data_IF_909014390731
#
_entry.id   IF_909014390731
#
_cell.length_a   1.000
_cell.length_b   1.000
_cell.length_c   1.000
_cell.angle_alpha   90.00
_cell.angle_beta   90.00
_cell.angle_gamma   90.00
#
_symmetry.space_group_name_H-M   'P 1'
#
loop_
_entity.id
_entity.type
_entity.pdbx_description
1 polymer ?
#
# COMPACT_ATOMS: atom_id res chain seq x y z
N UNK A 1 -13.52 -10.09 -42.61
CA UNK A 1 -12.52 -10.53 -43.69
C UNK A 1 -11.71 -9.88 -44.46
N UNK A 2 -10.33 -9.46 -44.72
CA UNK A 2 -9.53 -9.14 -45.71
C UNK A 2 -9.39 -10.23 -46.37
N UNK A 3 -9.53 -10.07 -47.83
CA UNK A 3 -8.71 -11.02 -48.63
C UNK A 3 -7.31 -10.18 -48.81
N UNK A 4 -6.66 -11.11 -48.37
CA UNK A 4 -4.90 -10.48 -48.69
C UNK A 4 -4.47 -11.57 -49.93
N UNK A 5 -4.44 -11.30 -50.80
CA UNK A 5 -4.10 -12.08 -52.05
C UNK A 5 -3.73 -11.64 -53.45
N UNK A 6 -2.43 -10.61 -53.30
CA UNK A 6 -1.47 -10.33 -54.21
C UNK A 6 -0.17 -9.74 -53.38
N UNK A 7 0.71 -10.89 -53.01
CA UNK A 7 2.19 -10.07 -53.25
C UNK A 7 2.96 -10.39 -54.26
N UNK A 8 3.09 -9.54 -54.75
CA UNK A 8 3.90 -9.58 -55.77
C UNK A 8 5.72 -9.62 -55.43
N UNK A 9 6.37 -10.11 -55.64
CA UNK A 9 7.65 -10.42 -55.45
C UNK A 9 8.48 -9.83 -56.31
N UNK A 10 8.56 -8.37 -55.88
CA UNK A 10 9.83 -7.81 -56.64
C UNK A 10 10.19 -6.71 -55.99
N UNK A 11 11.72 -7.49 -55.39
CA UNK A 11 12.41 -7.07 -53.91
C UNK A 11 12.84 -5.75 -53.76
N UNK A 12 12.02 -4.92 -53.63
CA UNK A 12 12.67 -3.41 -53.03
C UNK A 12 12.77 -3.88 -51.82
N UNK A 13 14.43 -3.58 -51.46
CA UNK A 13 15.11 -4.00 -50.17
C UNK A 13 14.33 -3.26 -49.21
N UNK A 14 13.59 -4.20 -48.46
CA UNK A 14 13.19 -3.87 -47.13
C UNK A 14 14.16 -2.55 -46.36
N UNK A 15 13.59 -1.11 -46.49
CA UNK A 15 14.40 0.18 -45.61
C UNK A 15 14.27 -0.44 -44.49
N UNK A 16 15.48 -0.98 -44.00
CA UNK A 16 16.08 -0.49 -42.50
C UNK A 16 15.49 0.74 -42.04
N UNK A 17 15.29 0.52 -40.26
CA UNK A 17 14.67 1.34 -39.51
C UNK A 17 15.46 1.07 -38.25
N UNK A 18 16.40 1.95 -38.05
CA UNK A 18 17.22 2.17 -37.43
C UNK A 18 17.08 2.38 -35.66
N UNK A 19 16.26 2.27 -34.86
CA UNK A 19 16.05 2.50 -33.71
C UNK A 19 17.21 2.10 -32.28
N UNK A 20 17.07 3.32 -31.92
CA UNK A 20 18.21 3.58 -31.08
C UNK A 20 17.36 3.69 -29.80
N UNK A 21 18.08 2.73 -28.43
CA UNK A 21 17.46 2.86 -27.20
C UNK A 21 18.71 3.10 -25.78
N UNK A 22 18.63 3.68 -24.95
CA UNK A 22 19.34 4.24 -23.95
C UNK A 22 18.49 3.43 -22.55
N UNK A 23 19.15 2.89 -21.46
CA UNK A 23 18.42 2.11 -20.75
C UNK A 23 17.58 1.14 -20.89
N UNK A 24 17.52 0.56 -19.22
CA UNK A 24 16.43 -0.21 -19.24
C UNK A 24 15.12 -0.29 -18.38
N UNK A 25 14.09 -0.26 -18.66
CA UNK A 25 13.00 -0.28 -17.48
C UNK A 25 11.91 -1.14 -17.97
N UNK A 26 11.31 -2.23 -17.09
CA UNK A 26 10.41 -2.97 -17.23
C UNK A 26 9.29 -2.24 -16.86
N UNK A 27 8.04 -2.67 -17.03
CA UNK A 27 7.66 -3.37 -18.14
C UNK A 27 7.75 -2.86 -19.85
N UNK A 28 7.99 -1.33 -19.98
CA UNK A 28 7.84 -0.63 -21.03
C UNK A 28 8.83 -0.84 -22.10
N UNK A 29 10.33 -0.90 -21.77
CA UNK A 29 11.53 -1.38 -22.16
C UNK A 29 12.48 -2.17 -21.73
N UNK A 30 13.14 -3.25 -22.07
CA UNK A 30 13.93 -3.76 -21.29
C UNK A 30 14.48 -5.15 -22.18
N UNK A 31 15.86 -5.17 -21.50
CA UNK A 31 16.53 -7.03 -21.82
C UNK A 31 16.19 -7.64 -20.69
N UNK A 32 15.53 -8.58 -21.43
CA UNK A 32 15.30 -10.20 -20.39
C UNK A 32 17.11 -10.63 -20.37
N UNK A 33 16.79 -11.94 -19.75
CA UNK A 33 17.76 -12.52 -19.26
C UNK A 33 18.87 -12.92 -20.37
N UNK A 34 18.17 -13.33 -22.06
CA UNK A 34 18.15 -13.88 -23.21
C UNK A 34 18.96 -12.77 -24.25
N UNK A 35 19.20 -11.72 -23.26
CA UNK A 35 19.67 -10.11 -23.82
C UNK A 35 18.35 -9.69 -25.31
N UNK A 36 17.62 -10.63 -25.52
CA UNK A 36 16.80 -10.04 -26.56
C UNK A 36 15.57 -8.98 -25.91
N UNK A 37 16.02 -7.83 -26.59
CA UNK A 37 14.94 -6.47 -25.99
C UNK A 37 13.56 -7.04 -26.21
N UNK A 38 12.40 -6.68 -25.08
CA UNK A 38 11.09 -6.60 -24.91
C UNK A 38 10.81 -5.72 -24.16
N UNK A 39 9.09 -5.92 -24.25
CA UNK A 39 8.81 -4.58 -23.80
C UNK A 39 7.21 -3.72 -24.86
N UNK A 40 6.28 -2.81 -23.60
CA UNK A 40 5.10 -2.20 -24.74
C UNK A 40 5.69 -1.46 -25.38
N UNK A 41 7.00 -0.25 -25.01
CA UNK A 41 7.25 0.33 -26.34
C UNK A 41 7.96 -0.71 -27.52
N UNK A 42 8.61 -1.75 -27.21
CA UNK A 42 9.49 -2.69 -28.66
C UNK A 42 8.26 -3.45 -29.07
N UNK A 43 6.80 -3.50 -28.67
CA UNK A 43 6.13 -4.18 -29.88
C UNK A 43 5.26 -3.24 -29.86
N UNK A 44 4.71 -2.26 -29.55
CA UNK A 44 4.10 -0.69 -30.54
C UNK A 44 4.77 -0.37 -31.98
N UNK A 45 6.72 -0.42 -31.41
CA UNK A 45 6.90 0.11 -32.79
C UNK A 45 7.24 -1.12 -33.90
N UNK A 46 7.14 -2.25 -33.49
CA UNK A 46 7.45 -3.70 -34.02
C UNK A 46 5.95 -3.40 -35.38
N UNK A 47 4.79 -3.59 -34.07
CA UNK A 47 3.29 -3.38 -34.75
C UNK A 47 3.49 -2.19 -36.13
N UNK A 48 3.41 -0.33 -35.57
CA UNK A 48 3.80 0.15 -36.05
C UNK A 48 4.90 0.05 -37.71
N UNK A 49 5.90 -0.61 -37.67
CA UNK A 49 6.93 -0.83 -38.71
C UNK A 49 6.64 -1.90 -39.03
N UNK A 50 5.74 -2.66 -38.77
CA UNK A 50 5.53 -3.73 -39.96
C UNK A 50 5.60 -3.92 -41.22
N UNK A 51 6.18 -4.56 -41.57
CA UNK A 51 7.02 -4.46 -42.96
C UNK A 51 8.52 -3.73 -43.58
N UNK A 52 9.00 -3.22 -42.55
CA UNK A 52 10.04 -3.08 -42.36
C UNK A 52 11.55 -3.91 -42.04
N UNK A 53 12.49 -3.92 -42.46
CA UNK A 53 13.33 -4.16 -41.42
C UNK A 53 13.68 -3.46 -40.01
N UNK A 54 14.01 -3.89 -39.16
CA UNK A 54 14.15 -3.30 -38.11
C UNK A 54 15.43 -3.37 -37.13
N UNK A 55 16.16 -2.26 -37.41
CA UNK A 55 17.49 -2.52 -36.49
C UNK A 55 17.84 -2.10 -34.99
N UNK A 56 17.75 -2.85 -33.95
CA UNK A 56 17.34 -2.47 -32.56
C UNK A 56 18.95 -2.23 -32.25
N UNK A 57 19.44 -1.40 -31.52
CA UNK A 57 20.96 -0.41 -31.03
C UNK A 57 20.86 0.49 -30.09
N UNK A 58 21.86 -0.41 -29.05
CA UNK A 58 22.34 0.17 -28.05
C UNK A 58 22.59 1.07 -27.84
N UNK A 59 22.10 2.20 -27.46
CA UNK A 59 23.59 3.34 -27.18
C UNK A 59 24.04 3.43 -25.75
N UNK A 60 24.65 4.33 -25.24
CA UNK A 60 25.00 4.89 -23.72
C UNK A 60 24.70 6.29 -23.49
N UNK A 61 24.47 7.22 -24.52
CA UNK A 61 23.97 8.67 -23.94
C UNK A 61 23.08 9.02 -25.29
N UNK A 62 21.66 8.99 -24.70
CA UNK A 62 20.61 9.58 -25.18
C UNK A 62 21.22 10.86 -25.64
N UNK A 63 20.72 12.16 -25.87
CA UNK A 63 21.21 13.40 -25.78
C UNK A 63 21.09 14.16 -24.65
N UNK A 64 21.37 15.33 -24.89
CA UNK A 64 22.25 16.52 -23.65
C UNK A 64 20.85 17.24 -23.79
N UNK A 65 20.67 17.40 -22.38
CA UNK A 65 19.38 18.64 -22.01
C UNK A 65 19.18 19.75 -22.79
N UNK A 66 20.45 20.34 -23.43
CA UNK A 66 20.20 21.86 -24.19
C UNK A 66 20.93 21.14 -25.46
N UNK A 67 20.77 21.92 -26.68
CA UNK A 67 21.29 21.57 -27.74
C UNK A 67 23.13 22.44 -27.57
N UNK A 68 24.05 22.28 -28.04
CA UNK A 68 24.98 22.86 -27.99
C UNK A 68 24.77 24.25 -28.76
N UNK A 69 26.16 25.26 -28.91
CA UNK A 69 26.39 26.55 -29.16
C UNK A 69 25.57 26.73 -30.97
N UNK A 70 25.84 25.57 -31.08
CA UNK A 70 25.73 25.60 -32.55
C UNK A 70 24.05 24.43 -32.94
N UNK A 71 23.33 24.19 -32.02
CA UNK A 71 21.85 23.95 -32.44
C UNK A 71 22.21 22.09 -32.49
N UNK A 72 23.50 21.09 -31.95
CA UNK A 72 23.37 20.48 -32.02
C UNK A 72 23.14 19.58 -31.13
N UNK A 73 22.17 18.17 -30.51
CA UNK A 73 23.04 17.58 -29.28
C UNK A 73 23.71 16.63 -29.54
N UNK A 74 24.04 16.00 -28.35
CA UNK A 74 25.13 14.82 -28.23
C UNK A 74 24.02 13.57 -28.81
N UNK A 75 24.99 12.42 -28.19
CA UNK A 75 24.08 11.15 -28.50
C UNK A 75 23.28 10.80 -29.28
N UNK A 76 22.10 9.91 -28.91
CA UNK A 76 21.33 9.35 -30.07
C UNK A 76 20.43 10.42 -30.47
N UNK A 77 19.88 11.62 -29.89
CA UNK A 77 19.39 13.17 -30.67
C UNK A 77 20.44 13.75 -31.27
N UNK A 78 21.52 13.94 -31.65
CA UNK A 78 22.61 14.28 -32.50
C UNK A 78 22.60 13.34 -33.31
N UNK A 79 22.78 11.95 -33.67
CA UNK A 79 23.08 10.87 -34.30
C UNK A 79 21.06 11.40 -35.26
N UNK A 80 20.12 11.66 -34.82
CA UNK A 80 19.08 11.39 -35.29
C UNK A 80 18.68 12.85 -36.37
N UNK A 81 19.90 13.84 -35.71
CA UNK A 81 20.16 15.30 -36.53
C UNK A 81 20.90 14.61 -37.67
N UNK A 82 22.03 14.31 -37.69
CA UNK A 82 22.51 13.86 -38.28
C UNK A 82 22.52 12.52 -39.79
N UNK A 83 21.02 12.04 -39.13
CA UNK A 83 20.75 10.95 -39.95
C UNK A 83 21.75 9.36 -40.18
N UNK A 84 22.05 9.70 -38.96
CA UNK A 84 22.49 8.18 -38.58
C UNK A 84 21.71 7.25 -38.06
N UNK A 85 20.77 8.22 -36.94
CA UNK A 85 19.52 7.15 -36.39
C UNK A 85 18.50 7.88 -36.90
N UNK A 86 17.54 6.22 -36.86
CA UNK A 86 15.79 7.27 -37.53
C UNK A 86 14.48 7.43 -35.85
N UNK A 87 15.37 6.74 -34.79
CA UNK A 87 14.00 6.62 -33.97
C UNK A 87 14.61 6.79 -32.52
N UNK A 88 14.85 7.49 -31.68
CA UNK A 88 15.57 7.34 -30.51
C UNK A 88 14.39 7.23 -29.04
N UNK A 89 14.66 5.99 -28.29
CA UNK A 89 14.02 5.21 -27.00
C UNK A 89 14.66 5.78 -25.91
N UNK A 90 14.21 6.27 -24.92
CA UNK A 90 14.63 6.77 -23.51
C UNK A 90 13.72 6.07 -22.74
N UNK A 91 14.03 5.51 -21.87
CA UNK A 91 13.01 4.56 -20.60
C UNK A 91 12.89 5.68 -19.41
N UNK A 92 13.82 6.58 -19.51
CA UNK A 92 13.80 7.57 -18.38
C UNK A 92 13.54 9.06 -18.66
N UNK A 93 13.83 9.62 -19.56
CA UNK A 93 13.00 11.09 -19.94
C UNK A 93 12.70 11.42 -21.67
N UNK A 94 11.39 11.36 -21.78
CA UNK A 94 10.80 11.37 -22.77
C UNK A 94 9.90 12.61 -22.65
N UNK A 95 10.36 13.07 -22.10
CA UNK A 95 9.20 14.55 -21.48
C UNK A 95 9.27 15.64 -22.90
N UNK A 96 8.16 16.26 -23.55
CA UNK A 96 7.97 17.20 -23.74
C UNK A 96 9.25 18.58 -23.71
N UNK A 97 10.35 18.94 -24.57
CA UNK A 97 10.65 19.69 -24.73
C UNK A 97 11.30 20.63 -26.23
N UNK A 98 10.96 21.80 -26.18
CA UNK A 98 11.03 23.11 -26.42
C UNK A 98 11.97 22.71 -27.87
N UNK A 99 13.72 22.47 -26.63
CA UNK A 99 14.76 22.90 -28.00
C UNK A 99 14.67 20.77 -28.86
N UNK A 100 14.04 20.11 -28.13
CA UNK A 100 14.13 18.75 -29.01
C UNK A 100 12.90 18.63 -30.41
N UNK A 101 11.74 19.31 -29.43
CA UNK A 101 10.32 19.43 -30.55
C UNK A 101 11.12 20.79 -32.08
N UNK A 102 12.08 21.52 -31.39
CA UNK A 102 12.48 22.58 -32.77
C UNK A 102 13.34 21.83 -33.50
N UNK A 103 13.95 20.66 -33.43
CA UNK A 103 15.32 19.96 -33.73
C UNK A 103 14.25 18.61 -34.58
N UNK A 104 13.56 17.84 -33.44
CA UNK A 104 13.38 16.40 -34.16
C UNK A 104 11.51 16.30 -34.26
N UNK A 105 11.30 15.19 -34.93
CA UNK A 105 9.99 14.94 -34.69
C UNK A 105 9.87 14.51 -33.38
N UNK A 106 8.54 14.23 -33.10
CA UNK A 106 7.92 13.81 -31.58
C UNK A 106 6.56 12.87 -32.17
N UNK A 107 5.95 12.03 -31.72
CA UNK A 107 5.18 11.30 -31.27
C UNK A 107 4.37 12.05 -30.35
N UNK A 108 2.72 11.49 -30.60
CA UNK A 108 1.54 12.15 -29.22
C UNK A 108 2.07 11.13 -28.25
N UNK A 109 1.04 11.90 -27.22
CA UNK A 109 1.92 11.53 -25.88
C UNK A 109 1.44 9.70 -25.66
N UNK A 110 2.74 9.02 -25.47
CA UNK A 110 2.68 7.65 -25.13
C UNK A 110 2.39 7.13 -23.23
N UNK A 111 2.98 7.84 -22.47
CA UNK A 111 2.60 7.53 -21.34
C UNK A 111 2.35 9.08 -20.78
N UNK A 112 1.21 8.93 -19.45
CA UNK A 112 1.87 9.70 -18.55
C UNK A 112 2.69 9.49 -17.15
N UNK A 113 3.67 10.17 -16.94
CA UNK A 113 4.38 10.09 -15.49
C UNK A 113 4.53 10.52 -14.66
N UNK A 114 4.51 10.37 -13.39
CA UNK A 114 4.97 11.59 -12.23
C UNK A 114 6.47 10.78 -11.50
N UNK A 115 7.31 11.95 -11.74
CA UNK A 115 8.58 11.43 -11.10
C UNK A 115 7.96 12.48 -9.21
N UNK A 116 8.15 11.39 -8.36
CA UNK A 116 7.79 12.01 -6.75
C UNK A 116 8.88 11.59 -5.99
N UNK A 117 9.42 11.88 -4.43
CA UNK A 117 9.54 11.44 -3.59
C UNK A 117 8.52 10.59 -3.12
N UNK A 118 9.13 9.07 -2.93
CA UNK A 118 8.59 7.87 -2.22
C UNK A 118 9.33 7.47 -0.87
N UNK A 119 8.61 6.90 -0.19
CA UNK A 119 9.32 6.58 1.02
C UNK A 119 8.51 5.56 1.18
N UNK A 120 8.79 4.03 2.13
CA UNK A 120 8.14 2.91 2.49
C UNK A 120 7.09 3.30 3.44
N UNK A 121 5.94 2.84 3.21
CA UNK A 121 5.08 2.62 4.15
C UNK A 121 5.22 1.44 5.33
N UNK A 122 5.72 2.09 6.46
CA UNK A 122 5.59 0.82 7.58
C UNK A 122 4.03 0.28 8.05
N UNK A 123 3.94 -1.10 7.51
CA UNK A 123 3.14 -1.93 7.74
C UNK A 123 3.04 -2.24 9.10
N UNK A 124 2.90 -1.45 10.09
CA UNK A 124 2.62 -2.07 11.20
C UNK A 124 1.32 -2.99 11.69
N UNK A 125 1.84 -3.73 11.43
CA UNK A 125 0.89 -4.98 11.91
C UNK A 125 1.30 -5.07 13.72
N UNK A 126 0.44 -3.90 13.93
CA UNK A 126 -0.66 -4.02 16.02
C UNK A 126 -0.63 -5.07 15.73
N UNK A 127 -0.20 -6.43 16.36
CA UNK A 127 -1.59 -7.11 16.88
C UNK A 127 -2.66 -6.48 17.18
N UNK A 128 -3.83 -6.77 16.72
CA UNK A 128 -4.97 -5.44 16.46
C UNK A 128 -5.62 -5.83 18.18
N UNK A 129 -5.17 -4.84 18.75
CA UNK A 129 -5.73 -4.96 20.05
C UNK A 129 -7.24 -4.79 19.69
N UNK A 130 -8.01 -5.52 19.54
CA UNK A 130 -9.50 -5.65 19.89
C UNK A 130 -9.75 -4.65 20.59
N UNK A 131 -10.29 -3.28 20.01
CA UNK A 131 -10.92 -2.17 20.32
C UNK A 131 -11.76 -2.39 21.44
N UNK A 132 -11.49 -2.96 22.94
CA UNK A 132 -12.18 -2.69 23.96
C UNK A 132 -12.53 -1.47 24.38
N UNK A 133 -13.22 -1.04 23.43
CA UNK A 133 -13.68 0.29 23.96
C UNK A 133 -14.02 0.84 25.21
N UNK A 134 -14.03 0.17 26.28
CA UNK A 134 -14.04 0.05 27.48
C UNK A 134 -12.41 -0.29 27.84
N UNK A 135 -11.66 1.03 28.55
CA UNK A 135 -10.60 0.47 29.56
C UNK A 135 -10.34 -0.32 30.12
N UNK A 136 -9.29 -1.31 30.23
CA UNK A 136 -9.54 -2.44 31.33
C UNK A 136 -10.08 -2.26 32.87
N UNK A 137 -10.00 -1.08 33.29
CA UNK A 137 -10.44 -0.36 34.39
C UNK A 137 -12.06 -0.65 34.49
N UNK A 138 -12.62 0.03 33.23
CA UNK A 138 -14.21 0.37 33.22
C UNK A 138 -14.61 -1.42 32.95
N UNK A 139 -13.87 -2.13 32.09
CA UNK A 139 -14.15 -3.48 31.97
C UNK A 139 -14.20 -4.82 33.69
N UNK A 140 -13.01 -4.32 34.32
CA UNK A 140 -13.27 -4.51 35.71
C UNK A 140 -14.14 -3.59 36.79
N UNK A 141 -14.12 -2.83 36.70
CA UNK A 141 -15.52 -2.20 37.50
C UNK A 141 -17.11 -3.00 36.90
N UNK A 142 -17.36 -3.62 35.63
CA UNK A 142 -18.39 -4.16 35.12
C UNK A 142 -18.27 -5.75 35.86
N UNK A 143 -17.31 -6.14 35.55
CA UNK A 143 -17.07 -7.27 36.38
C UNK A 143 -17.64 -7.23 37.99
N UNK A 144 -16.71 -6.64 38.73
CA UNK A 144 -16.90 -6.09 39.87
C UNK A 144 -18.66 -6.05 40.20
N UNK A 145 -19.12 -5.23 39.58
CA UNK A 145 -20.71 -5.11 39.65
C UNK A 145 -21.46 -6.10 39.66
N UNK A 146 -21.00 -7.22 38.83
CA UNK A 146 -21.57 -8.61 38.57
C UNK A 146 -21.55 -9.45 39.95
N UNK A 147 -20.43 -9.53 40.58
CA UNK A 147 -20.04 -10.14 41.25
C UNK A 147 -20.53 -9.94 42.71
N UNK A 148 -20.62 -8.31 42.85
CA UNK A 148 -21.97 -7.61 44.06
C UNK A 148 -23.33 -8.08 43.81
N UNK A 149 -23.78 -7.91 43.11
CA UNK A 149 -24.65 -7.98 42.62
C UNK A 149 -24.98 -9.72 42.71
N UNK A 150 -23.98 -10.93 42.64
CA UNK A 150 -24.32 -12.12 43.06
C UNK A 150 -24.20 -12.04 44.44
N UNK A 151 -23.50 -11.37 44.93
CA UNK A 151 -23.09 -11.77 46.40
C UNK A 151 -24.48 -11.24 47.20
N UNK A 152 -24.80 -10.34 46.83
CA UNK A 152 -26.59 -9.42 47.32
C UNK A 152 -27.53 -10.19 47.28
N UNK A 153 -27.68 -10.93 45.75
CA UNK A 153 -27.85 -12.31 45.82
C UNK A 153 -28.00 -13.34 46.67
N UNK A 154 -27.04 -13.99 47.09
CA UNK A 154 -26.82 -15.12 47.57
C UNK A 154 -27.30 -14.51 49.17
N UNK A 155 -26.74 -13.53 49.56
CA UNK A 155 -26.70 -12.93 50.87
C UNK A 155 -28.44 -12.69 51.53
N UNK A 156 -28.98 -12.44 50.37
CA UNK A 156 -30.49 -12.21 50.42
C UNK A 156 -31.60 -13.57 50.66
N UNK A 157 -30.94 -14.33 49.59
CA UNK A 157 -31.46 -15.95 49.78
C UNK A 157 -30.95 -16.28 51.37
N UNK A 158 -29.91 -16.19 51.63
CA UNK A 158 -28.92 -16.51 52.90
C UNK A 158 -30.00 -16.24 54.53
N UNK A 159 -30.56 -14.97 53.58
CA UNK A 159 -31.46 -14.25 55.07
C UNK A 159 -33.06 -14.66 55.10
N UNK A 160 -32.87 -15.40 53.25
CA UNK A 160 -34.71 -15.39 53.37
C UNK A 160 -34.23 -16.97 54.20
N UNK A 161 -33.56 -17.72 53.68
CA UNK A 161 -33.89 -19.37 54.53
C UNK A 161 -33.08 -19.35 56.11
N UNK A 162 -32.61 -18.13 57.02
CA UNK A 162 -32.31 -18.33 58.07
C UNK A 162 -33.81 -17.67 58.70
N UNK A 163 -34.39 -17.25 58.43
CA UNK A 163 -35.68 -16.24 59.15
C UNK A 163 -36.80 -17.14 58.45
N UNK A 164 -37.44 -17.46 57.08
CA UNK A 164 -38.71 -18.12 56.98
C UNK A 164 -38.42 -19.41 57.07
N UNK A 165 -38.17 -20.35 57.74
CA UNK A 165 -37.58 -21.64 58.87
C UNK A 165 -38.97 -22.26 59.52
N UNK A 166 -39.40 -20.93 60.26
CA UNK A 166 -40.40 -21.69 61.55
C UNK A 166 -41.89 -21.16 61.84
N UNK A 167 -42.06 -20.99 61.28
CA UNK A 167 -43.74 -19.68 60.79
C UNK A 167 -44.52 -20.00 59.67
N UNK A 168 -45.34 -21.02 59.65
CA UNK A 168 -46.51 -21.24 58.15
C UNK A 168 -47.23 -20.57 58.10
N UNK A 169 -47.24 -18.96 58.08
CA UNK A 169 -48.32 -18.39 58.25
C UNK A 169 -48.15 -16.83 57.35
N UNK A 170 -46.78 -16.98 57.24
CA UNK A 170 -46.15 -15.64 56.54
C UNK A 170 -45.72 -16.20 55.03
N UNK A 171 -46.26 -17.32 54.56
CA UNK A 171 -45.96 -17.42 53.13
C UNK A 171 -46.42 -16.78 52.04
N UNK A 172 -47.59 -15.90 52.05
CA UNK A 172 -48.20 -15.33 51.13
C UNK A 172 -48.09 -13.68 50.65
N UNK A 173 -47.97 -13.19 51.52
CA UNK A 173 -47.08 -11.68 51.19
C UNK A 173 -45.81 -11.39 51.17
N UNK A 174 -44.85 -12.75 51.94
CA UNK A 174 -43.57 -12.29 51.59
C UNK A 174 -43.05 -12.88 50.22
N UNK A 175 -43.94 -13.91 49.33
CA UNK A 175 -43.58 -14.55 48.15
C UNK A 175 -43.64 -13.04 46.90
N UNK A 176 -44.47 -12.06 47.31
CA UNK A 176 -44.91 -10.99 46.27
C UNK A 176 -43.70 -10.13 46.62
N UNK A 177 -43.19 -9.83 47.24
CA UNK A 177 -42.09 -8.49 47.63
C UNK A 177 -40.23 -9.53 47.80
N UNK A 178 -40.25 -10.69 47.47
CA UNK A 178 -39.09 -11.55 47.22
C UNK A 178 -39.06 -11.67 45.87
N UNK A 179 -40.52 -11.89 45.25
CA UNK A 179 -40.61 -12.15 43.51
C UNK A 179 -40.06 -10.98 42.85
N UNK A 180 -41.12 -9.37 43.57
CA UNK A 180 -41.01 -8.15 43.08
C UNK A 180 -39.18 -7.96 43.07
N UNK A 181 -38.92 -7.90 44.14
CA UNK A 181 -37.28 -8.01 44.51
C UNK A 181 -36.52 -8.50 43.24
N UNK A 182 -36.56 -9.84 43.13
CA UNK A 182 -36.07 -10.29 42.09
C UNK A 182 -36.21 -9.80 41.22
N UNK A 183 -37.25 -9.24 40.54
CA UNK A 183 -37.71 -9.31 38.99
C UNK A 183 -36.89 -7.62 38.84
N UNK A 184 -37.29 -6.70 39.96
CA UNK A 184 -36.33 -5.82 39.93
C UNK A 184 -34.77 -5.81 39.98
N UNK A 185 -34.28 -6.94 40.63
CA UNK A 185 -32.89 -6.96 40.22
C UNK A 185 -32.57 -7.74 39.18
N UNK A 186 -33.50 -8.73 38.35
CA UNK A 186 -33.30 -8.94 36.97
C UNK A 186 -32.82 -7.49 35.92
N UNK A 187 -34.16 -7.10 36.33
CA UNK A 187 -34.31 -5.96 35.04
C UNK A 187 -33.16 -4.74 35.15
N UNK A 188 -32.74 -4.62 36.08
CA UNK A 188 -31.53 -3.82 36.45
C UNK A 188 -30.77 -4.10 35.82
N UNK A 189 -29.83 -5.54 36.16
CA UNK A 189 -29.05 -6.40 35.08
C UNK A 189 -29.01 -6.39 33.57
N UNK A 190 -30.36 -5.91 33.31
CA UNK A 190 -30.63 -6.29 31.73
C UNK A 190 -30.41 -4.72 31.24
N UNK A 191 -30.79 -3.85 32.34
CA UNK A 191 -30.67 -2.82 31.55
C UNK A 191 -29.52 -2.02 31.82
N UNK A 192 -28.11 -2.43 32.73
CA UNK A 192 -27.41 -1.75 32.80
C UNK A 192 -26.52 -3.05 31.17
N UNK A 193 -26.78 -4.02 31.49
CA UNK A 193 -26.07 -5.00 29.83
C UNK A 193 -26.62 -4.18 28.54
N UNK A 194 -27.86 -3.64 28.47
CA UNK A 194 -28.55 -2.84 27.25
C UNK A 194 -27.61 -1.63 27.26
N UNK A 195 -27.91 -0.45 28.39
CA UNK A 195 -26.77 0.65 28.33
C UNK A 195 -25.45 0.18 27.64
N UNK A 196 -24.86 -0.92 28.39
CA UNK A 196 -23.36 -1.29 28.20
C UNK A 196 -23.25 -1.61 26.63
N UNK A 197 -23.76 -2.45 25.73
CA UNK A 197 -23.77 -3.04 25.01
C UNK A 197 -24.18 -1.74 23.58
N UNK A 198 -25.32 -0.74 23.95
CA UNK A 198 -25.57 0.06 23.30
C UNK A 198 -24.04 1.07 23.63
N UNK A 199 -23.85 1.57 24.13
CA UNK A 199 -22.17 2.19 24.33
C UNK A 199 -20.69 1.44 23.84
N UNK A 200 -21.19 0.35 23.92
CA UNK A 200 -20.38 -0.79 23.18
C UNK A 200 -20.30 -0.12 21.62
N UNK A 201 -21.85 -0.86 21.05
CA UNK A 201 -21.81 -0.18 20.07
C UNK A 201 -21.77 1.00 19.46
N UNK A 202 -22.10 2.15 19.76
CA UNK A 202 -22.09 3.42 20.08
C UNK A 202 -20.59 3.92 19.87
N UNK A 203 -19.68 3.36 20.38
CA UNK A 203 -18.36 3.56 20.44
C UNK A 203 -17.71 2.75 19.40
N UNK A 204 -17.85 1.47 18.82
CA UNK A 204 -17.12 0.28 18.28
C UNK A 204 -17.87 1.36 16.40
N UNK A 205 -18.94 1.95 16.40
CA UNK A 205 -19.48 2.12 15.30
C UNK A 205 -18.89 3.89 15.02
N UNK A 206 -19.04 4.42 15.98
CA UNK A 206 -18.66 6.07 16.08
C UNK A 206 -17.78 6.49 14.84
N UNK A 207 -18.26 6.88 13.48
CA UNK A 207 -16.97 7.57 12.56
C UNK A 207 -16.09 8.63 13.27
N UNK A 208 -15.68 8.24 13.55
CA UNK A 208 -14.13 9.23 13.81
C UNK A 208 -13.61 9.04 15.55
N UNK A 209 -13.84 8.11 15.99
CA UNK A 209 -12.78 7.42 16.98
C UNK A 209 -11.42 7.42 16.38
N UNK A 210 -11.20 8.77 15.78
CA UNK A 210 -9.50 8.75 16.04
C UNK A 210 -9.01 8.02 17.21
N UNK A 211 -8.18 6.27 17.40
CA UNK A 211 -7.88 5.87 18.66
C UNK A 211 -7.36 7.04 19.76
N UNK A 212 -8.28 7.49 20.37
CA UNK A 212 -8.26 8.26 21.94
C UNK A 212 -7.23 8.50 22.26
N UNK A 213 -6.24 9.48 22.31
CA UNK A 213 -4.58 9.74 22.66
C UNK A 213 -5.09 9.69 24.22
N UNK A 214 -4.90 8.14 24.67
CA UNK A 214 -4.74 8.31 26.66
C UNK A 214 -3.47 8.59 26.35
N UNK A 215 -3.16 9.99 27.17
CA UNK A 215 -2.01 9.97 27.66
C UNK A 215 -1.58 9.64 29.20
N UNK A 216 -1.20 8.10 28.69
CA UNK A 216 -0.89 7.46 29.96
C UNK A 216 0.98 6.86 29.76
N UNK A 217 1.98 7.13 30.33
CA UNK A 217 3.08 7.44 30.02
C UNK A 217 4.01 6.34 29.19
N UNK A 218 2.68 4.79 28.97
CA UNK A 218 3.57 3.76 28.64
C UNK A 218 2.43 3.24 27.28
N UNK A 219 1.90 3.83 26.60
CA UNK A 219 0.87 3.67 25.52
C UNK A 219 0.97 4.72 24.59
N UNK A 220 2.10 5.38 23.99
CA UNK A 220 2.23 6.40 23.31
C UNK A 220 1.38 6.20 22.03
N UNK A 221 2.11 5.07 21.19
CA UNK A 221 2.12 4.60 19.70
C UNK A 221 1.19 4.30 19.17
N UNK A 222 -0.15 4.10 19.39
CA UNK A 222 -1.32 3.92 18.41
C UNK A 222 -2.34 5.16 17.72
N UNK A 223 -1.69 6.05 18.11
CA UNK A 223 -2.50 7.03 16.88
C UNK A 223 -2.07 7.63 15.65
N UNK A 224 -0.45 7.12 15.94
CA UNK A 224 -0.02 8.08 14.63
C UNK A 224 -0.30 7.15 13.05
N UNK A 225 -0.52 5.94 13.14
CA UNK A 225 -1.02 4.87 12.31
C UNK A 225 -2.08 4.95 11.35
N UNK A 226 -3.25 5.51 11.60
CA UNK A 226 -4.41 5.17 10.73
C UNK A 226 -4.34 6.88 10.06
N UNK A 227 -3.67 7.65 10.39
CA UNK A 227 -3.08 9.14 9.73
C UNK A 227 -1.54 9.41 9.74
N UNK A 228 -0.76 7.95 9.09
CA UNK A 228 0.84 8.42 8.96
C UNK A 228 0.53 9.36 7.72
N UNK A 229 0.40 10.63 7.97
CA UNK A 229 0.34 11.74 7.41
C UNK A 229 1.56 11.37 6.09
N UNK A 230 1.58 11.53 4.96
CA UNK A 230 2.77 11.41 4.21
C UNK A 230 3.58 12.42 4.62
N UNK A 231 5.09 11.96 4.81
CA UNK A 231 5.99 12.95 5.70
C UNK A 231 6.08 14.09 4.44
N UNK A 232 6.04 16.12 4.86
CA UNK A 232 6.16 16.67 4.00
C UNK A 232 7.38 16.82 4.02
N UNK A 233 7.30 17.21 2.56
CA UNK A 233 8.54 17.86 1.77
C UNK A 233 9.44 18.52 2.93
N UNK A 234 9.27 19.45 3.23
CA UNK A 234 10.11 20.37 4.46
C UNK A 234 10.58 19.32 5.32
N UNK A 235 10.00 18.52 6.18
CA UNK A 235 10.88 17.50 7.05
C UNK A 235 11.40 16.83 6.96
N UNK A 236 11.87 16.29 5.32
CA UNK A 236 12.53 14.94 4.46
C UNK A 236 14.16 16.15 4.10
N UNK A 237 13.98 17.10 3.47
CA UNK A 237 14.78 18.13 3.29
C UNK A 237 16.11 18.10 4.33
N UNK A 238 16.15 18.53 5.32
CA UNK A 238 16.97 18.51 6.02
C UNK A 238 17.50 17.48 6.61
N UNK A 239 16.46 16.19 6.66
CA UNK A 239 17.34 14.97 6.91
C UNK A 239 18.46 14.32 6.13
N UNK A 240 18.36 14.58 4.70
CA UNK A 240 18.69 14.55 3.33
C UNK A 240 20.11 15.54 3.70
N UNK A 241 20.41 16.40 3.96
CA UNK A 241 21.71 17.54 3.85
C UNK A 241 22.26 16.93 5.23
N UNK A 242 21.62 16.62 6.09
CA UNK A 242 22.27 16.25 7.26
C UNK A 242 23.39 14.86 6.66
N UNK A 243 22.71 14.04 5.74
CA UNK A 243 22.53 12.10 5.89
C UNK A 243 22.39 11.96 6.62
N UNK A 244 21.24 12.24 7.80
CA UNK A 244 20.52 10.90 8.01
C UNK A 244 19.35 10.52 7.45
N UNK A 245 19.14 10.77 5.90
CA UNK A 245 18.43 9.88 4.92
C UNK A 245 19.30 9.57 3.95
N UNK A 246 18.86 8.67 3.16
CA UNK A 246 19.40 8.27 1.94
C UNK A 246 18.93 8.42 0.67
N UNK A 247 18.95 9.25 -0.13
CA UNK A 247 18.31 9.37 -1.50
C UNK A 247 18.70 8.47 -2.61
N UNK A 248 17.86 7.06 -2.21
CA UNK A 248 17.55 6.47 -4.04
C UNK A 248 16.91 6.66 -5.09
N UNK A 249 18.18 6.78 -6.18
CA UNK A 249 17.57 7.12 -7.85
C UNK A 249 17.86 5.93 -9.08
N UNK A 250 17.43 5.52 -9.59
CA UNK A 250 17.41 4.43 -10.60
C UNK A 250 18.78 4.54 -11.26
N UNK A 251 19.27 5.87 -12.05
CA UNK A 251 20.57 6.20 -12.58
C UNK A 251 20.88 7.42 -12.26
N UNK A 252 22.38 7.64 -12.83
CA UNK A 252 23.38 8.64 -12.42
C UNK A 252 22.49 9.86 -13.23
N UNK A 253 21.81 9.69 -14.09
CA UNK A 253 21.31 10.80 -15.24
C UNK A 253 19.73 11.75 -14.43
N UNK A 254 19.66 10.50 -13.15
CA UNK A 254 18.35 10.81 -12.64
C UNK A 254 18.01 12.07 -12.26
N UNK A 255 18.70 12.71 -11.56
CA UNK A 255 19.61 14.00 -10.54
C UNK A 255 20.53 14.82 -11.06
N UNK A 256 20.63 16.14 -11.69
CA UNK A 256 21.66 16.63 -12.46
C UNK A 256 22.46 17.00 -11.39
N UNK A 257 24.09 17.26 -11.54
CA UNK A 257 25.22 17.43 -10.15
C UNK A 257 24.56 18.76 -9.49
N UNK A 258 23.95 19.51 -10.43
CA UNK A 258 23.24 20.44 -10.00
C UNK A 258 22.13 20.13 -8.91
N UNK A 259 21.25 19.40 -9.50
CA UNK A 259 20.16 19.50 -8.45
C UNK A 259 21.11 18.36 -7.29
N UNK A 260 21.76 17.59 -7.54
CA UNK A 260 22.67 17.20 -6.10
C UNK A 260 22.87 17.95 -5.54
N UNK A 261 23.72 18.89 -5.69
CA UNK A 261 24.38 20.13 -5.06
C UNK A 261 22.73 21.47 -4.07
N UNK A 262 22.13 21.37 -5.00
CA UNK A 262 20.90 21.90 -4.72
C UNK A 262 20.25 21.06 -3.34
N UNK A 263 19.44 20.00 -3.73
CA UNK A 263 19.06 18.74 -2.21
C UNK A 263 20.45 19.15 -1.47
N UNK A 264 21.44 18.32 -1.49
CA UNK A 264 22.37 18.04 -0.62
C UNK A 264 23.92 19.41 0.10
N UNK A 265 23.65 20.13 -0.80
CA UNK A 265 24.63 21.26 -0.40
C UNK A 265 26.04 21.06 -0.40
N UNK A 266 26.12 20.24 -1.70
CA UNK A 266 27.11 19.27 -1.61
C UNK A 266 27.21 17.97 -2.66
N UNK A 267 28.51 17.85 -3.33
CA UNK A 267 28.13 16.30 -3.87
C UNK A 267 27.98 14.91 -3.43
N UNK A 268 27.02 14.66 -3.21
CA UNK A 268 26.97 13.28 -2.25
C UNK A 268 27.25 11.73 -3.23
N UNK A 269 27.95 12.43 -4.59
CA UNK A 269 27.84 10.97 -5.37
C UNK A 269 29.21 10.12 -5.02
N UNK A 270 30.12 10.48 -3.49
CA UNK A 270 30.84 9.67 -3.34
C UNK A 270 30.71 9.04 -1.98
N UNK A 271 29.18 9.60 -1.01
CA UNK A 271 28.68 9.07 0.39
C UNK A 271 27.39 8.32 -0.25
N UNK A 272 27.50 6.75 -0.27
CA UNK A 272 26.68 5.78 -0.15
C UNK A 272 25.82 5.69 0.84
N UNK A 273 25.83 6.77 1.93
CA UNK A 273 24.68 6.72 2.80
C UNK A 273 23.86 7.72 2.79
N UNK A 274 24.45 8.87 1.83
CA UNK A 274 23.53 9.88 1.55
C UNK A 274 22.57 9.50 0.01
N UNK A 275 23.31 9.21 -0.80
CA UNK A 275 22.59 8.73 -2.42
C UNK A 275 23.79 7.60 -2.94
N UNK A 276 22.60 6.83 -3.18
CA UNK A 276 22.61 5.57 -4.18
C UNK A 276 21.81 5.99 -5.30
N UNK A 277 22.93 5.26 -6.09
CA UNK A 277 22.34 4.85 -7.50
C UNK A 277 21.85 2.88 -7.39
N UNK A 278 20.81 2.69 -7.81
CA UNK A 278 20.10 1.61 -7.52
C UNK A 278 19.91 1.30 -8.85
N UNK A 279 20.38 0.54 -9.65
CA UNK A 279 19.39 0.26 -11.04
C UNK A 279 18.30 -1.67 -10.97
N UNK A 280 19.49 -1.99 -9.92
CA UNK A 280 18.71 -3.03 -9.60
C UNK A 280 17.09 -3.19 -8.75
N UNK A 281 15.99 -3.59 -9.28
CA UNK A 281 14.63 -3.33 -8.98
C UNK A 281 15.00 -3.99 -7.42
N UNK A 282 15.22 -5.22 -7.25
CA UNK A 282 15.52 -6.12 -6.17
C UNK A 282 16.04 -5.48 -4.76
N UNK A 283 17.28 -4.84 -5.19
CA UNK A 283 17.98 -4.45 -4.18
C UNK A 283 17.66 -3.42 -3.55
N UNK A 284 17.29 -2.39 -4.66
CA UNK A 284 16.34 -1.34 -4.42
C UNK A 284 15.29 -1.41 -3.64
N UNK A 285 14.22 -1.85 -3.93
CA UNK A 285 13.07 -2.33 -2.89
C UNK A 285 13.24 -2.95 -1.44
N UNK A 286 14.34 -3.87 -1.54
CA UNK A 286 15.11 -4.62 -0.22
C UNK A 286 15.43 -3.09 0.65
N UNK A 287 16.47 -2.52 -0.04
CA UNK A 287 16.92 -1.35 0.69
C UNK A 287 15.56 -0.21 1.39
N UNK A 288 14.72 -0.09 0.49
CA UNK A 288 13.46 0.86 0.97
C UNK A 288 12.96 0.32 1.76
N UNK A 289 12.53 -0.48 1.73
CA UNK A 289 11.52 -1.74 2.51
C UNK A 289 12.39 -2.12 4.16
N UNK A 290 13.90 -2.16 4.23
CA UNK A 290 14.68 -2.52 5.47
C UNK A 290 15.12 -1.34 5.74
N UNK A 291 15.23 -0.21 5.66
CA UNK A 291 15.45 1.10 5.74
C UNK A 291 14.60 2.17 5.71
N UNK A 292 14.03 2.55 7.28
CA UNK A 292 13.00 3.82 7.35
C UNK A 292 13.52 5.48 6.90
N UNK A 293 14.97 5.31 6.57
CA UNK A 293 16.04 6.35 6.40
C UNK A 293 15.99 6.63 4.79
N UNK A 294 15.91 5.90 4.43
CA UNK A 294 15.83 5.49 2.38
C UNK A 294 14.75 6.07 1.89
N UNK A 295 14.37 7.14 0.98
CA UNK A 295 13.58 7.64 0.26
C UNK A 295 14.03 7.09 -0.97
N UNK A 296 12.98 7.27 -2.04
CA UNK A 296 13.13 6.93 -3.54
C UNK A 296 13.04 8.18 -4.46
N UNK A 297 13.39 8.46 -5.15
CA UNK A 297 12.86 9.55 -5.93
C UNK A 297 13.04 9.06 -7.83
N UNK A 298 11.98 9.40 -8.37
CA UNK A 298 11.62 8.46 -9.27
C UNK A 298 10.11 8.48 -10.06
N UNK A 299 10.14 7.34 -10.46
CA UNK A 299 8.32 7.14 -11.01
C UNK A 299 7.84 6.20 -10.06
N UNK A 300 6.82 6.10 -9.73
CA UNK A 300 6.04 4.69 -8.47
C UNK A 300 6.02 3.52 -9.63
N UNK A 301 6.13 3.42 -10.88
CA UNK A 301 6.05 2.28 -11.39
C UNK A 301 7.63 1.56 -11.56
N UNK A 302 8.74 2.29 -11.37
CA UNK A 302 10.23 1.62 -11.03
C UNK A 302 10.31 1.78 -9.68
N UNK A 303 9.11 1.53 -9.20
CA UNK A 303 9.81 0.40 -7.94
C UNK A 303 8.72 -0.41 -7.39
N UNK A 304 7.29 -0.78 -7.95
CA UNK A 304 6.26 -1.71 -7.40
C UNK A 304 6.11 -2.03 -8.44
N UNK A 305 6.71 -2.60 -9.73
CA UNK A 305 6.29 -3.57 -10.62
C UNK A 305 7.98 -4.15 -11.19
N UNK A 306 7.94 -5.96 -11.01
CA UNK A 306 9.03 -6.70 -11.28
C UNK A 306 8.67 -7.21 -12.14
N UNK A 307 9.59 -8.04 -13.30
CA UNK A 307 9.79 -8.68 -14.06
C UNK A 307 8.84 -9.95 -13.70
N UNK A 308 7.22 -10.62 -14.47
CA UNK A 308 6.69 -11.92 -14.04
C UNK A 308 7.63 -12.87 -13.66
N UNK A 309 8.78 -12.93 -14.58
CA UNK A 309 9.35 -14.40 -14.37
C UNK A 309 10.39 -14.43 -13.06
N UNK A 310 10.66 -13.08 -12.32
CA UNK A 310 10.99 -13.05 -10.96
C UNK A 310 9.56 -12.66 -10.42
N UNK A 311 9.37 -13.82 -9.05
CA UNK A 311 8.31 -13.97 -8.42
C UNK A 311 8.40 -13.16 -6.99
N UNK A 312 8.86 -11.32 -7.58
CA UNK A 312 9.01 -10.69 -6.49
C UNK A 312 7.52 -9.93 -6.30
N UNK A 313 7.28 -10.48 -4.65
CA UNK A 313 5.94 -9.57 -4.67
C UNK A 313 6.84 -8.56 -3.36
N UNK A 314 6.80 -7.28 -3.31
CA UNK A 314 7.17 -6.20 -2.53
C UNK A 314 6.83 -6.34 -1.34
N UNK A 315 7.60 -6.19 -0.08
CA UNK A 315 7.47 -6.61 1.14
C UNK A 315 6.99 -5.47 1.57
N UNK A 316 6.60 -3.87 1.03
CA UNK A 316 6.32 -3.03 1.94
C UNK A 316 5.39 -2.71 0.94
N UNK A 317 4.40 -1.56 1.20
CA UNK A 317 3.87 -0.97 0.16
C UNK A 317 5.09 0.74 0.35
N UNK A 318 4.58 1.39 -0.61
CA UNK A 318 5.03 2.51 -0.79
C UNK A 318 3.84 4.13 -0.56
N UNK A 319 4.20 5.07 -0.34
CA UNK A 319 3.74 6.39 -0.08
C UNK A 319 4.18 7.54 -0.65
N UNK A 320 3.28 8.21 -1.37
CA UNK A 320 4.14 9.49 -1.95
C UNK A 320 5.06 11.05 -0.88
N UNK A 321 5.72 11.03 -0.82
CA UNK A 321 6.12 12.33 0.60
C UNK A 321 5.41 13.58 -0.45
N UNK A 322 4.93 14.29 1.02
CA UNK A 322 3.77 15.63 0.06
C UNK A 322 4.73 16.42 -0.17
N UNK A 323 4.65 17.04 -1.64
CA UNK A 323 5.72 18.01 -2.31
C UNK A 323 4.32 19.36 -2.36
N UNK A 324 3.24 19.57 -2.09
CA UNK A 324 2.48 20.52 -2.12
C UNK A 324 3.13 21.70 -1.81
N UNK A 325 4.22 21.68 -0.30
CA UNK A 325 4.97 22.82 -0.23
C UNK A 325 5.99 23.40 -0.91
N UNK A 326 6.10 23.02 -2.14
CA UNK A 326 7.55 23.70 -2.87
C UNK A 326 8.08 24.60 -1.86
N UNK A 327 7.43 26.00 -1.55
CA UNK A 327 7.87 27.18 -1.25
C UNK A 327 9.31 27.13 -0.18
N UNK A 328 9.42 25.76 0.61
CA UNK A 328 10.50 25.61 1.10
C UNK A 328 11.89 25.07 0.72
N UNK A 329 11.81 24.67 -0.51
CA UNK A 329 13.05 23.87 -1.39
C UNK A 329 13.74 25.23 -2.00
N UNK A 330 14.62 25.87 -1.62
CA UNK A 330 15.86 26.65 -1.76
C UNK A 330 15.44 27.46 -3.77
N UNK A 331 15.49 28.56 -3.44
CA UNK A 331 15.69 29.30 -5.31
C UNK A 331 16.30 28.62 -6.24
N UNK A 332 17.14 28.21 -5.87
CA UNK A 332 18.63 27.07 -6.37
C UNK A 332 17.76 26.25 -7.04
N UNK A 333 16.54 25.27 -6.44
CA UNK A 333 16.18 24.10 -6.74
C UNK A 333 15.01 24.16 -8.32
N UNK A 334 14.99 24.62 -8.66
CA UNK A 334 13.89 25.11 -9.84
C UNK A 334 13.58 24.58 -10.99
N UNK A 335 14.73 23.38 -10.82
CA UNK A 335 14.35 22.14 -11.69
C UNK A 335 14.08 20.80 -11.08
N UNK A 336 14.22 20.56 -10.01
CA UNK A 336 13.33 19.94 -9.06
C UNK A 336 11.81 20.34 -8.75
N UNK A 337 11.82 22.09 -8.17
CA UNK A 337 10.38 22.27 -8.73
C UNK A 337 9.25 22.10 -10.03
N UNK A 338 10.53 22.02 -10.85
CA UNK A 338 9.16 21.64 -12.31
C UNK A 338 9.03 20.18 -12.62
N UNK A 339 9.72 19.51 -11.84
CA UNK A 339 9.70 17.81 -11.96
C UNK A 339 8.57 17.14 -10.83
N UNK A 340 8.90 17.44 -9.86
CA UNK A 340 8.05 16.93 -8.72
C UNK A 340 6.52 17.20 -8.66
N UNK A 341 6.03 16.03 -8.32
CA UNK A 341 3.60 16.18 -8.37
C UNK A 341 3.55 16.45 -9.39
N UNK A 342 4.59 16.61 -10.57
CA UNK A 342 3.79 16.89 -11.77
C UNK A 342 3.89 16.32 -13.11
N UNK A 343 2.63 15.66 -13.41
CA UNK A 343 2.38 14.72 -14.58
C UNK A 343 2.83 15.24 -15.55
N UNK A 344 3.96 14.89 -16.30
CA UNK A 344 4.46 14.55 -17.52
C UNK A 344 3.97 14.06 -18.41
N UNK A 345 3.77 14.25 -19.61
CA UNK A 345 3.56 13.67 -21.04
C UNK A 345 4.78 12.89 -21.37
N UNK A 346 4.88 11.33 -21.70
CA UNK A 346 6.03 10.64 -22.36
C UNK A 346 5.98 10.59 -24.50
N UNK A 347 6.76 11.54 -25.01
CA UNK A 347 6.91 11.23 -26.17
C UNK A 347 8.00 10.61 -26.93
N UNK A 348 8.18 9.90 -27.79
CA UNK A 348 9.51 9.15 -28.79
C UNK A 348 9.98 9.96 -29.56
N UNK A 349 10.80 10.71 -30.35
CA UNK A 349 11.75 11.37 -30.90
C UNK A 349 11.97 10.41 -32.00
N UNK A 350 11.62 11.33 -33.44
CA UNK A 350 12.17 10.80 -34.42
C UNK A 350 12.82 11.80 -35.83
N UNK A 351 13.91 11.18 -36.62
CA UNK A 351 14.35 11.92 -37.21
C UNK A 351 13.52 12.80 -38.19
N UNK A 352 13.99 13.85 -38.67
CA UNK A 352 13.25 15.03 -39.09
C UNK A 352 13.80 14.25 -41.24
N UNK A 353 15.22 13.74 -41.42
CA UNK A 353 16.07 13.47 -42.03
C UNK A 353 15.62 11.99 -42.62
N UNK A 354 15.62 10.93 -41.87
CA UNK A 354 15.14 9.82 -42.73
C UNK A 354 13.79 9.15 -42.19
N UNK A 355 13.10 9.69 -41.26
CA UNK A 355 12.21 9.37 -40.66
C UNK A 355 10.98 9.81 -41.97
N UNK A 356 9.97 9.27 -43.11
CA UNK A 356 8.89 9.68 -44.10
C UNK A 356 7.57 10.08 -43.42
N UNK A 357 7.03 10.57 -43.44
CA UNK A 357 5.26 11.28 -43.26
C UNK A 357 4.76 9.88 -42.95
N UNK A 358 5.17 9.13 -43.81
CA UNK A 358 4.17 7.58 -44.42
C UNK A 358 4.46 6.82 -42.79
N UNK A 359 5.52 6.75 -42.12
CA UNK A 359 5.95 5.72 -40.78
C UNK A 359 5.23 6.89 -39.79
N UNK A 360 5.29 8.19 -39.86
CA UNK A 360 4.80 8.76 -38.79
C UNK A 360 2.90 8.95 -38.72
N UNK A 361 2.94 9.09 -40.09
CA UNK A 361 1.04 8.68 -39.90
C UNK A 361 0.56 7.43 -39.28
N UNK A 362 1.68 6.30 -39.68
CA UNK A 362 1.00 5.13 -39.55
C UNK A 362 1.50 4.74 -38.15
N UNK A 363 2.23 5.19 -37.15
CA UNK A 363 2.96 5.20 -35.76
C UNK A 363 1.66 5.47 -34.94
N UNK A 364 1.65 7.13 -35.72
CA UNK A 364 -0.34 7.82 -34.65
C UNK A 364 -1.19 6.81 -34.90
N UNK A 365 -1.41 6.50 -35.52
CA UNK A 365 -2.60 5.58 -36.26
C UNK A 365 -2.30 4.25 -35.15
N UNK A 366 -1.02 3.24 -35.20
CA UNK A 366 -1.45 2.68 -34.17
C UNK A 366 -1.25 2.86 -32.98
N UNK A 367 -0.85 3.86 -32.41
CA UNK A 367 -0.76 4.58 -31.42
C UNK A 367 -2.23 4.71 -30.75
N UNK A 368 -2.73 5.17 -31.42
CA UNK A 368 -4.38 5.92 -31.55
C UNK A 368 -5.03 4.77 -31.33
N UNK A 369 -5.12 3.15 -32.15
CA UNK A 369 -5.89 2.41 -32.20
C UNK A 369 -5.78 1.23 -31.70
N UNK A 370 -4.37 0.95 -31.03
CA UNK A 370 -3.58 -0.36 -30.41
C UNK A 370 -3.12 -0.04 -29.55
N UNK A 371 -2.44 1.23 -29.28
CA UNK A 371 -1.71 1.39 -27.78
C UNK A 371 -2.36 2.71 -27.41
N UNK A 372 -3.64 2.79 -27.39
CA UNK A 372 -3.85 4.36 -26.52
C UNK A 372 -3.55 4.33 -25.63
N UNK A 373 -3.71 5.20 -24.84
CA UNK A 373 -2.98 5.38 -23.29
C UNK A 373 -3.65 4.55 -22.54
N UNK A 374 -5.24 4.24 -22.93
CA UNK A 374 -5.82 3.63 -21.49
C UNK A 374 -5.59 2.22 -21.73
N UNK A 375 -5.36 1.25 -23.08
CA UNK A 375 -4.71 0.08 -23.34
C UNK A 375 -3.48 0.04 -22.75
N UNK A 376 -2.43 0.72 -23.14
CA UNK A 376 -1.31 0.89 -22.52
C UNK A 376 -1.25 0.39 -20.65
N UNK A 377 -1.94 1.56 -20.40
CA UNK A 377 -1.72 1.36 -18.79
C UNK A 377 -2.77 0.12 -18.07
N UNK A 378 -3.38 -0.06 -18.97
CA UNK A 378 -4.73 -1.30 -18.31
C UNK A 378 -4.15 -3.00 -18.95
N UNK A 379 -4.14 -2.87 -20.22
CA UNK A 379 -4.54 -4.26 -21.28
C UNK A 379 -2.63 -4.68 -21.09
N UNK A 380 -1.98 -3.96 -21.91
CA UNK A 380 -0.48 -3.77 -22.18
C UNK A 380 0.18 -4.01 -21.07
N UNK A 381 0.28 -3.22 -19.85
CA UNK A 381 0.58 -3.21 -18.61
C UNK A 381 0.49 -4.73 -17.94
N UNK A 382 -1.05 -5.01 -17.98
CA UNK A 382 -1.34 -6.27 -17.23
C UNK A 382 -0.92 -7.23 -17.81
N UNK A 383 -0.75 -7.38 -19.22
CA UNK A 383 -0.25 -8.38 -19.84
C UNK A 383 1.27 -9.23 -19.51
N UNK A 384 2.03 -8.15 -19.60
CA UNK A 384 3.65 -8.52 -18.99
C UNK A 384 3.88 -7.97 -18.09
N UNK A 385 2.67 -7.70 -16.55
CA UNK A 385 3.22 -7.65 -15.52
C UNK A 385 2.21 -8.17 -14.37
N UNK A 386 1.37 -8.83 -14.79
CA UNK A 386 0.21 -9.89 -14.30
C UNK A 386 -0.29 -8.99 -13.20
N UNK A 387 0.46 -7.15 -13.26
CA UNK A 387 -0.42 -6.63 -11.99
C UNK A 387 -1.25 -5.09 -13.05
N UNK A 388 -2.49 -5.00 -12.17
CA UNK A 388 -2.48 -3.03 -12.01
C UNK A 388 -1.81 -1.87 -12.44
N UNK A 389 -1.62 -1.33 -12.72
CA UNK A 389 -0.65 -0.07 -12.43
C UNK A 389 -0.93 0.38 -11.51
N UNK A 390 -0.15 0.83 -10.63
CA UNK A 390 -0.04 1.37 -9.17
C UNK A 390 -0.75 2.93 -9.20
N UNK A 391 -0.34 3.45 -10.20
CA UNK A 391 -0.47 5.16 -9.98
C UNK A 391 -1.97 5.50 -10.68
N UNK A 392 -2.97 4.57 -11.05
CA UNK A 392 -3.69 4.63 -11.25
C UNK A 392 -4.89 4.32 -10.41
N UNK A 393 -4.50 4.12 -9.03
CA UNK A 393 -5.79 3.70 -8.26
C UNK A 393 -6.32 4.55 -7.65
N UNK A 394 -6.87 5.01 -8.58
CA UNK A 394 -7.87 6.15 -7.61
C UNK A 394 -8.32 5.38 -6.27
N UNK A 395 -8.63 6.59 -5.73
CA UNK A 395 -8.51 6.57 -4.23
C UNK A 395 -9.96 6.43 -4.01
N UNK A 396 -10.14 4.70 -3.31
CA UNK A 396 -11.61 4.55 -3.31
C UNK A 396 -12.42 5.24 -2.61
N UNK A 397 -13.35 6.03 -3.30
CA UNK A 397 -14.16 6.81 -2.40
C UNK A 397 -15.21 6.06 -1.51
N UNK A 398 -15.26 4.72 -1.56
CA UNK A 398 -15.96 3.85 -0.26
C UNK A 398 -14.71 2.62 -0.03
N UNK A 399 -13.84 3.26 0.82
CA UNK A 399 -13.02 1.31 0.92
C UNK A 399 -13.62 0.76 2.15
N UNK A 400 -14.42 0.08 2.04
CA UNK A 400 -14.59 -1.29 3.31
C UNK A 400 -13.18 -2.15 3.13
N UNK A 401 -12.74 -1.96 3.95
CA UNK A 401 -11.27 -2.21 4.79
C UNK A 401 -11.75 -3.73 5.45
N UNK A 402 -12.25 -5.18 4.58
CA UNK A 402 -12.44 -6.22 5.49
C UNK A 402 -11.45 -6.17 7.08
N UNK A 403 -12.23 -6.12 8.18
CA UNK A 403 -11.78 -6.56 9.28
C UNK A 403 -10.36 -7.78 9.03
N UNK A 404 -9.53 -7.45 9.20
CA UNK A 404 -8.89 -8.96 9.20
C UNK A 404 -8.84 -9.73 10.25
N UNK A 405 -8.94 -11.25 10.21
CA UNK A 405 -8.64 -11.97 10.95
C UNK A 405 -8.09 -12.17 12.46
N UNK A 406 -6.79 -11.01 12.21
CA UNK A 406 -5.93 -10.73 12.92
C UNK A 406 -6.53 -9.83 14.38
N UNK A 407 -7.90 -9.05 13.87
CA UNK A 407 -8.50 -8.17 14.51
C UNK A 407 -9.18 -8.65 15.50
N UNK A 408 -9.33 -10.23 15.39
CA UNK A 408 -10.23 -11.26 16.56
C UNK A 408 -9.03 -12.25 16.92
N UNK A 409 -7.87 -12.19 16.71
CA UNK A 409 -7.12 -12.69 17.45
C UNK A 409 -7.12 -12.87 19.15
N UNK A 410 -7.25 -11.54 19.44
CA UNK A 410 -7.54 -12.05 21.12
C UNK A 410 -8.88 -12.35 21.77
N UNK A 411 -9.80 -12.30 20.74
CA UNK A 411 -11.01 -12.35 21.11
C UNK A 411 -11.23 -13.96 21.18
N UNK A 412 -10.58 -14.71 19.76
CA UNK A 412 -10.72 -16.12 19.97
C UNK A 412 -9.28 -16.57 21.32
N UNK A 413 -8.53 -15.98 21.21
CA UNK A 413 -7.17 -16.54 22.74
C UNK A 413 -8.29 -16.41 23.90
N UNK A 414 -9.25 -15.21 24.32
CA UNK A 414 -9.62 -15.14 25.69
C UNK A 414 -10.90 -15.94 25.22
N UNK A 415 -11.70 -16.79 24.02
CA UNK A 415 -12.97 -17.41 24.47
C UNK A 415 -12.50 -18.83 24.69
N UNK A 416 -11.13 -19.11 23.55
CA UNK A 416 -10.43 -20.50 23.80
C UNK A 416 -10.32 -20.73 24.93
N UNK A 417 -9.77 -19.82 26.14
CA UNK A 417 -9.51 -20.03 27.20
C UNK A 417 -10.65 -20.36 28.25
N UNK A 418 -11.19 -19.47 28.56
CA UNK A 418 -12.56 -19.46 29.25
C UNK A 418 -13.18 -20.92 28.70
N UNK A 419 -13.19 -21.42 27.86
CA UNK A 419 -14.02 -22.33 27.25
C UNK A 419 -13.29 -23.76 27.59
N UNK A 420 -11.82 -23.53 27.54
CA UNK A 420 -10.81 -25.09 27.88
C UNK A 420 -11.03 -24.83 29.20
N UNK A 421 -11.63 -23.54 30.53
CA UNK A 421 -11.67 -23.19 31.33
C UNK A 421 -13.39 -24.17 32.50
N UNK A 422 -13.71 -23.47 31.52
CA UNK A 422 -15.01 -24.38 31.88
C UNK A 422 -15.60 -25.70 31.60
N UNK A 423 -14.40 -26.36 30.76
CA UNK A 423 -14.05 -27.84 30.86
C UNK A 423 -13.61 -28.12 32.51
N UNK A 424 -12.46 -27.74 32.10
CA UNK A 424 -11.94 -27.86 33.14
C UNK A 424 -12.65 -27.98 34.94
N UNK A 425 -13.58 -27.08 34.50
CA UNK A 425 -14.28 -27.08 35.92
C UNK A 425 -15.55 -27.96 36.27
N UNK A 426 -16.60 -28.34 34.76
CA UNK A 426 -16.91 -29.68 34.64
C UNK A 426 -16.55 -30.91 34.96
N UNK A 427 -15.41 -31.36 34.67
CA UNK A 427 -14.14 -31.99 34.87
C UNK A 427 -14.17 -32.22 36.66
N UNK A 428 -13.96 -31.37 37.19
CA UNK A 428 -13.48 -31.33 38.51
C UNK A 428 -14.73 -31.40 39.58
N UNK A 429 -16.33 -31.02 38.64
CA UNK A 429 -17.30 -31.32 39.27
C UNK A 429 -17.84 -32.68 38.74
N UNK A 430 -17.81 -32.85 38.17
CA UNK A 430 -17.71 -34.62 37.81
C UNK A 430 -17.34 -36.14 39.20
N UNK A 431 -15.61 -35.37 38.91
CA UNK A 431 -14.66 -35.86 39.91
C UNK A 431 -14.99 -35.58 41.44
N UNK A 432 -15.61 -34.49 41.87
CA UNK A 432 -16.12 -34.19 43.05
C UNK A 432 -17.30 -34.94 43.31
N UNK A 433 -18.53 -35.11 42.12
CA UNK A 433 -19.48 -36.09 42.75
C UNK A 433 -19.61 -37.29 42.56
N UNK A 434 -18.49 -37.85 42.03
CA UNK A 434 -18.31 -39.22 42.45
C UNK A 434 -17.39 -39.92 43.37
N UNK A 435 -16.24 -39.03 43.82
CA UNK A 435 -15.95 -38.79 44.58
C UNK A 435 -16.50 -39.02 46.26
N UNK A 436 -17.03 -37.86 46.34
CA UNK A 436 -18.18 -37.67 47.83
C UNK A 436 -19.57 -38.06 48.23
N UNK A 437 -19.72 -38.72 46.52
CA UNK A 437 -21.14 -39.81 46.79
C UNK A 437 -21.06 -40.94 47.23
N UNK A 438 -19.08 -41.39 46.94
CA UNK A 438 -19.05 -42.44 48.01
C UNK A 438 -18.76 -42.36 49.50
N UNK A 439 -18.68 -41.11 50.04
CA UNK A 439 -17.95 -41.10 51.26
C UNK A 439 -19.39 -40.67 52.42
N UNK A 440 -20.67 -40.01 51.54
CA UNK A 440 -21.72 -39.67 51.97
C UNK A 440 -23.03 -39.77 51.52
N UNK A 441 -23.40 -41.44 51.85
CA UNK A 441 -25.00 -41.44 51.40
C UNK A 441 -26.05 -40.55 51.50
N UNK A 442 -25.82 -40.16 52.58
CA UNK A 442 -26.96 -38.89 52.98
C UNK A 442 -27.20 -37.69 51.91
N UNK A 443 -26.06 -37.10 51.55
CA UNK A 443 -25.95 -36.29 50.19
C UNK A 443 -26.83 -36.62 49.20
N UNK A 444 -26.92 -37.85 49.22
CA UNK A 444 -27.87 -38.63 47.87
C UNK A 444 -29.28 -37.89 47.66
N UNK A 445 -30.11 -37.68 48.85
CA UNK A 445 -31.13 -36.67 48.53
C UNK A 445 -31.64 -35.39 48.49
N UNK A 446 -30.63 -34.93 49.15
CA UNK A 446 -30.36 -33.28 48.82
C UNK A 446 -30.02 -33.05 47.37
N UNK A 447 -29.36 -33.78 46.38
CA UNK A 447 -29.09 -33.41 45.30
C UNK A 447 -30.27 -33.82 44.24
N UNK A 448 -30.72 -34.89 44.71
CA UNK A 448 -31.96 -35.22 43.73
C UNK A 448 -33.37 -33.83 44.16
N UNK A 449 -33.12 -33.01 45.26
CA UNK A 449 -33.93 -32.46 45.55
C UNK A 449 -33.28 -30.81 44.45
N UNK A 450 -32.23 -30.74 44.47
CA UNK A 450 -31.85 -29.30 43.71
C UNK A 450 -32.05 -29.87 42.42
N UNK A 451 -31.80 -30.87 41.92
CA UNK A 451 -32.51 -30.77 40.32
C UNK A 451 -33.45 -31.25 40.24
N UNK A 452 -34.38 -30.87 40.96
CA UNK A 452 -35.79 -30.68 40.75
C UNK A 452 -36.79 -29.23 41.04
N UNK A 453 -35.61 -28.74 41.23
CA UNK A 453 -35.36 -27.15 41.46
C UNK A 453 -34.75 -26.22 40.46
N UNK A 454 -33.68 -26.61 40.12
CA UNK A 454 -32.82 -25.77 38.94
C UNK A 454 -33.07 -26.84 37.70
#
# INVERSE_FOLDING_TARGET
MWNSTEVSPLLNPRKTVRIGYVGSGFPLFHEPFDGILAGIHKELWETALRGYEIRWEKREVYGSYEPDENGFFDGMLGEMQNGTLDIALQVVDFSYRRARMAALYYTLPIEEAEENFYESKEIFFEPSIVVIPFTAHFTAILIALVLAMKLTEAAVRAVIERFGGREGSFWMSSNSLTLLGALFHRLAIIFVLIIYNAAFVGLATSPGVEPIRFHTPCYVLVMEICNMESRKLEAVMPLLRQGKMTLVVNYEGTIKDTMKHELFGDDPTGDSRRYRIIGDMEEKHKLLCHNPSAIYFGRIYSITHNDPQKIYKPQCAFKVIDSTNLAFLPPSCELIKRRIGRKRLSTFYMSRLTVPRKIRKRFSYVQLRVFDRDMTDTFWWRRLTNRPRFDHEKPQIYWFQPIGLTAFETIFIIFGALLLFSFLVFILEIVYARLFKRTHPGVRNAYKFMNYVF
#
